data_IF_111347153164
#
_entry.id   IF_111347153164
#
_cell.length_a   1.000
_cell.length_b   1.000
_cell.length_c   1.000
_cell.angle_alpha   90.00
_cell.angle_beta   90.00
_cell.angle_gamma   90.00
#
_symmetry.space_group_name_H-M   'P 1'
#
loop_
_entity.id
_entity.type
_entity.pdbx_description
1 polymer ?
#
# COMPACT_ATOMS: atom_id res chain seq x y z
N UNK A 1 -34.68 -1.70 -3.82
CA UNK A 1 -33.86 -1.07 -2.57
C UNK A 1 -32.88 -0.95 -3.74
N UNK A 2 -32.80 0.68 -3.50
CA UNK A 2 -30.86 1.23 -3.70
C UNK A 2 -29.39 0.65 -2.73
N UNK A 3 -29.02 -0.42 -3.68
CA UNK A 3 -27.80 -0.68 -2.82
C UNK A 3 -26.87 0.56 -3.03
N UNK A 4 -26.89 1.48 -1.83
CA UNK A 4 -25.72 2.77 -1.43
C UNK A 4 -24.21 1.74 -0.62
N UNK A 5 -23.30 2.18 -1.80
CA UNK A 5 -21.99 2.05 -1.67
C UNK A 5 -21.38 3.03 -1.40
N UNK A 6 -20.24 3.12 0.01
CA UNK A 6 -19.89 4.28 0.38
C UNK A 6 -18.66 4.16 -0.85
N UNK A 7 -18.00 5.39 -1.04
CA UNK A 7 -16.95 5.67 -2.15
C UNK A 7 -16.28 7.04 -1.84
N UNK A 8 -14.82 6.01 -1.30
CA UNK A 8 -13.72 7.02 -1.04
C UNK A 8 -13.17 7.65 -2.25
N UNK A 9 -13.14 8.86 -2.71
CA UNK A 9 -12.48 9.29 -3.80
C UNK A 9 -11.04 9.91 -3.15
N UNK A 10 -10.11 9.89 -3.72
CA UNK A 10 -8.61 10.72 -3.19
C UNK A 10 -7.84 10.87 -4.35
N UNK A 11 -7.51 12.43 -4.38
CA UNK A 11 -6.77 12.74 -5.53
C UNK A 11 -4.89 12.36 -4.77
N UNK A 12 -4.12 12.30 -5.31
CA UNK A 12 -2.83 12.24 -4.17
C UNK A 12 -1.39 12.68 -5.10
N UNK A 13 -0.73 13.21 -4.43
CA UNK A 13 0.55 14.11 -5.05
C UNK A 13 1.50 13.22 -5.11
N UNK A 14 2.05 12.69 -6.34
CA UNK A 14 3.29 11.73 -6.07
C UNK A 14 4.42 12.38 -5.57
N UNK A 15 4.85 13.67 -5.75
CA UNK A 15 5.54 13.99 -4.88
C UNK A 15 6.21 14.15 -3.62
N UNK A 16 4.81 13.83 -2.77
CA UNK A 16 4.45 13.53 -1.48
C UNK A 16 4.32 12.26 -0.76
N UNK A 17 4.46 10.81 -1.58
CA UNK A 17 3.97 9.72 -1.91
C UNK A 17 3.18 9.18 -0.44
N UNK A 18 4.50 9.20 0.75
CA UNK A 18 4.29 8.26 1.54
C UNK A 18 3.03 9.43 3.07
N UNK A 19 3.12 10.78 2.88
CA UNK A 19 2.07 11.40 3.49
C UNK A 19 0.63 11.31 2.65
N UNK A 20 0.78 11.05 1.77
CA UNK A 20 -0.54 10.93 0.80
C UNK A 20 -1.22 9.23 1.25
N UNK A 21 -0.03 8.30 1.10
CA UNK A 21 -1.02 7.28 1.30
C UNK A 21 -1.29 6.81 2.97
N UNK A 22 -0.32 7.41 4.13
CA UNK A 22 -0.67 7.70 5.01
C UNK A 22 -2.37 8.49 5.26
N UNK A 23 -2.54 9.33 4.70
CA UNK A 23 -3.40 9.94 4.32
C UNK A 23 -4.69 9.32 3.82
N UNK A 24 -4.27 8.24 3.08
CA UNK A 24 -5.52 7.51 2.79
C UNK A 24 -6.13 6.54 3.65
N UNK A 25 -4.91 5.45 4.40
CA UNK A 25 -5.38 4.58 5.47
C UNK A 25 -6.14 5.34 6.20
N UNK A 26 -5.95 6.54 6.97
CA UNK A 26 -6.83 7.42 7.86
C UNK A 26 -8.31 7.41 7.53
N UNK A 27 -8.08 8.19 6.17
CA UNK A 27 -9.63 8.14 5.96
C UNK A 27 -10.63 6.85 5.97
N UNK A 28 -9.67 5.83 5.56
CA UNK A 28 -10.89 4.29 5.75
C UNK A 28 -10.67 3.76 6.46
N UNK A 29 -10.20 4.16 7.54
CA UNK A 29 -10.24 3.49 9.39
C UNK A 29 -11.62 3.71 9.71
N UNK A 30 -12.49 5.11 9.60
CA UNK A 30 -13.88 5.59 10.23
C UNK A 30 -14.82 4.42 9.69
N UNK A 31 -14.61 4.06 8.30
CA UNK A 31 -15.31 3.31 7.83
C UNK A 31 -15.49 1.20 8.70
N UNK A 32 -14.32 1.12 9.41
CA UNK A 32 -13.50 -0.11 9.55
C UNK A 32 -13.47 -0.53 11.25
N UNK A 33 -14.28 0.66 12.07
CA UNK A 33 -14.67 0.51 13.25
C UNK A 33 -14.65 -1.06 13.79
N UNK A 34 -13.35 -1.27 14.45
CA UNK A 34 -13.00 -2.06 15.53
C UNK A 34 -12.12 -2.83 14.79
N UNK A 35 -11.81 -2.88 13.62
CA UNK A 35 -10.63 -3.50 13.03
C UNK A 35 -9.75 -3.00 12.70
N UNK A 36 -9.58 -1.72 13.13
CA UNK A 36 -8.34 -0.56 12.51
C UNK A 36 -7.13 -0.95 12.66
N UNK A 37 -7.06 -1.79 13.94
CA UNK A 37 -5.59 -2.35 13.84
C UNK A 37 -5.44 -3.64 13.13
N UNK A 38 -6.02 -4.64 12.66
CA UNK A 38 -6.43 -5.51 12.17
C UNK A 38 -5.70 -4.72 10.75
N UNK A 39 -6.79 -4.05 10.09
CA UNK A 39 -6.26 -2.93 8.69
C UNK A 39 -4.81 -2.58 8.54
N UNK A 40 -4.70 -1.78 9.58
CA UNK A 40 -2.46 -1.16 9.70
C UNK A 40 -1.57 -2.62 9.80
N UNK A 41 -2.14 -4.10 10.26
CA UNK A 41 -1.38 -4.77 10.08
C UNK A 41 -1.19 -5.94 9.02
N UNK A 42 -2.57 -6.07 7.92
CA UNK A 42 -3.17 -6.03 6.94
C UNK A 42 -1.88 -5.90 5.93
N UNK A 43 -2.02 -4.25 5.90
CA UNK A 43 -1.17 -3.41 4.93
C UNK A 43 0.41 -3.16 5.06
N UNK A 44 1.02 -3.39 6.54
CA UNK A 44 2.15 -3.71 7.00
C UNK A 44 2.43 -4.93 6.36
N UNK A 45 1.79 -5.86 6.49
CA UNK A 45 2.34 -7.36 5.83
C UNK A 45 2.13 -7.88 4.26
N UNK A 46 1.22 -6.39 3.62
CA UNK A 46 1.19 -6.44 2.18
C UNK A 46 2.59 -6.12 1.68
N UNK A 47 2.99 -5.24 2.47
CA UNK A 47 4.02 -4.28 1.80
C UNK A 47 5.37 -4.71 2.56
N UNK A 48 5.89 -5.46 3.51
CA UNK A 48 6.71 -6.51 3.83
C UNK A 48 6.69 -7.72 2.46
N UNK A 49 6.01 -8.33 2.34
CA UNK A 49 5.33 -9.18 0.87
C UNK A 49 6.22 -8.20 -0.19
N UNK A 50 5.68 -7.42 -0.46
CA UNK A 50 6.12 -6.78 -1.87
C UNK A 50 7.66 -6.20 -1.78
N UNK A 51 8.40 -6.07 -0.09
CA UNK A 51 9.48 -5.64 -0.38
C UNK A 51 10.34 -7.21 -0.77
N UNK A 52 9.93 -8.28 -0.09
CA UNK A 52 10.34 -9.71 -0.24
C UNK A 52 10.64 -9.88 -1.91
N UNK A 53 9.70 -9.59 -2.48
CA UNK A 53 9.44 -9.92 -4.22
C UNK A 53 10.63 -8.88 -5.03
N UNK A 54 10.86 -8.14 -4.29
CA UNK A 54 11.96 -7.37 -4.83
C UNK A 54 13.68 -7.05 -4.54
N UNK A 55 13.40 -8.05 -3.84
CA UNK A 55 15.07 -8.97 -3.37
C UNK A 55 15.38 -9.69 -4.63
N UNK A 56 14.53 -10.57 -4.83
CA UNK A 56 14.28 -11.37 -6.12
C UNK A 56 15.01 -10.44 -7.24
N UNK A 57 13.67 -9.55 -7.83
CA UNK A 57 14.26 -8.81 -8.99
C UNK A 57 15.59 -7.60 -9.02
N UNK A 58 15.75 -7.51 -7.70
CA UNK A 58 17.08 -6.44 -7.43
C UNK A 58 18.74 -7.34 -7.67
N UNK A 59 18.34 -8.83 -7.26
CA UNK A 59 19.81 -9.30 -7.64
C UNK A 59 19.83 -9.76 -8.96
N UNK A 60 18.37 -10.15 -9.80
CA UNK A 60 18.54 -10.39 -11.10
C UNK A 60 19.07 -9.39 -12.21
N UNK A 61 18.76 -7.99 -11.60
CA UNK A 61 19.28 -6.43 -12.55
C UNK A 61 20.89 -6.78 -11.95
N UNK A 62 21.40 -6.55 -10.68
CA UNK A 62 22.54 -6.84 -10.55
C UNK A 62 23.47 -8.00 -10.98
N UNK A 63 23.57 -8.87 -11.35
CA UNK A 63 23.71 -10.16 -12.00
C UNK A 63 23.90 -9.96 -13.45
N UNK A 64 22.81 -9.40 -14.47
CA UNK A 64 23.17 -8.81 -15.53
C UNK A 64 24.07 -7.95 -15.71
N UNK A 65 23.64 -7.24 -15.06
CA UNK A 65 25.39 -6.13 -14.97
C UNK A 65 26.52 -6.26 -15.17
N UNK A 66 26.55 -7.62 -14.14
CA UNK A 66 27.93 -8.39 -14.41
C UNK A 66 28.05 -9.28 -15.20
N UNK A 67 27.91 -9.31 -16.24
CA UNK A 67 28.23 -9.92 -16.93
C UNK A 67 28.11 -9.54 -18.38
N UNK A 68 28.31 -8.56 -18.45
CA UNK A 68 28.47 -7.55 -19.62
C UNK A 68 30.08 -6.74 -19.60
#
# INVERSE_FOLDING_TARGET
MAQIKPIVRVELDPLHAVPEICAVIAALLPYNRGHEQAVLEGVRDAINEQLKGDGENAESVRESRRKR
#
